data_IF_074923140303
#
_entry.id   IF_074923140303
#
_cell.length_a   1.000
_cell.length_b   1.000
_cell.length_c   1.000
_cell.angle_alpha   90.00
_cell.angle_beta   90.00
_cell.angle_gamma   90.00
#
_symmetry.space_group_name_H-M   'P 1'
#
loop_
_entity.id
_entity.type
_entity.pdbx_description
1 polymer ?
#
# COMPACT_ATOMS: atom_id res chain seq x y z
N UNK A 1 -13.63 6.91 -7.04
CA UNK A 1 -14.52 6.66 -6.44
C UNK A 1 -14.66 7.45 -5.40
N UNK A 2 -13.71 7.56 -4.29
CA UNK A 2 -13.26 8.18 -2.91
C UNK A 2 -13.15 9.76 -3.41
N UNK A 3 -12.95 10.26 -4.74
CA UNK A 3 -12.64 11.87 -4.89
C UNK A 3 -11.45 12.32 -4.28
N UNK A 4 -10.66 11.39 -3.85
CA UNK A 4 -8.99 11.96 -3.29
C UNK A 4 -8.15 12.42 -4.62
N UNK A 5 -7.93 13.72 -4.25
CA UNK A 5 -6.83 13.70 -5.18
C UNK A 5 -5.41 13.12 -5.02
N UNK A 6 -4.76 12.64 -6.13
CA UNK A 6 -4.07 11.88 -6.43
C UNK A 6 -2.85 12.04 -7.64
N UNK A 7 -1.68 11.97 -7.18
CA UNK A 7 -0.51 12.11 -8.32
C UNK A 7 0.69 11.32 -7.76
N UNK A 8 1.31 10.77 -9.04
CA UNK A 8 2.56 10.47 -8.77
C UNK A 8 3.82 11.23 -8.69
N UNK A 9 4.63 10.88 -7.65
CA UNK A 9 5.99 12.02 -7.15
C UNK A 9 6.84 11.19 -8.24
N UNK A 10 7.48 11.30 -9.67
CA UNK A 10 8.33 10.38 -10.30
C UNK A 10 9.59 10.48 -9.99
N UNK A 11 10.22 11.69 -9.34
CA UNK A 11 11.76 12.10 -8.87
C UNK A 11 11.34 11.25 -7.45
N UNK A 12 10.63 10.74 -6.47
CA UNK A 12 10.92 10.29 -5.79
C UNK A 12 10.20 8.61 -5.24
N UNK A 13 9.62 8.14 -6.67
CA UNK A 13 9.42 6.93 -6.79
C UNK A 13 8.16 6.87 -5.87
N UNK A 14 7.07 7.30 -5.50
CA UNK A 14 5.88 7.09 -4.74
C UNK A 14 4.66 8.02 -5.36
N UNK A 15 3.84 7.62 -4.40
CA UNK A 15 2.21 8.10 -4.60
C UNK A 15 2.49 9.36 -3.57
N UNK A 16 1.45 10.11 -3.96
CA UNK A 16 0.50 10.90 -3.16
C UNK A 16 -0.96 11.23 -3.27
N UNK A 17 -1.37 11.24 -2.11
CA UNK A 17 -2.65 11.03 -1.76
C UNK A 17 -2.83 12.79 -0.65
N UNK A 18 -3.80 13.08 -1.31
CA UNK A 18 -4.48 14.62 -0.55
C UNK A 18 -3.19 15.95 -0.80
N UNK A 19 -3.77 16.20 -0.39
CA UNK A 19 -3.02 17.66 -0.49
C UNK A 19 -2.69 18.64 0.64
N UNK A 20 -1.76 19.24 1.08
CA UNK A 20 -0.78 19.92 2.03
C UNK A 20 -0.58 19.13 3.01
N UNK A 21 -0.69 19.88 4.14
CA UNK A 21 -0.75 18.94 5.67
C UNK A 21 -1.79 17.69 5.76
N UNK A 22 -2.64 17.57 4.81
CA UNK A 22 -3.64 16.45 4.98
C UNK A 22 -3.35 15.44 3.90
N UNK A 23 -1.97 15.88 3.26
CA UNK A 23 -1.76 14.55 2.35
C UNK A 23 -0.84 12.90 2.97
N UNK A 24 -0.71 11.80 2.45
CA UNK A 24 0.05 10.83 2.79
C UNK A 24 0.27 10.40 1.51
N UNK A 25 1.74 9.90 2.04
CA UNK A 25 2.70 9.57 0.96
C UNK A 25 3.10 8.30 1.40
N UNK A 26 3.07 7.41 0.04
CA UNK A 26 3.21 5.86 0.21
C UNK A 26 3.77 5.54 -1.17
N UNK A 27 4.64 4.09 -0.56
CA UNK A 27 4.72 2.73 -1.68
C UNK A 27 3.83 2.04 -1.89
N UNK A 28 3.46 1.04 -2.45
CA UNK A 28 2.62 -0.10 -2.59
C UNK A 28 1.93 0.17 -1.21
N UNK A 29 1.85 -0.45 -0.08
CA UNK A 29 1.28 -0.95 1.37
C UNK A 29 1.65 0.08 2.36
N UNK A 30 3.36 0.72 1.82
CA UNK A 30 3.90 1.43 2.71
C UNK A 30 3.48 2.72 2.64
N UNK A 31 3.53 3.76 4.32
CA UNK A 31 2.89 4.96 3.80
C UNK A 31 3.66 6.04 5.23
N UNK A 32 3.57 7.06 4.88
CA UNK A 32 4.63 7.97 5.44
C UNK A 32 4.35 7.84 7.01
N UNK A 33 3.52 7.46 7.54
CA UNK A 33 3.13 7.27 8.69
C UNK A 33 3.83 5.73 9.34
N UNK A 34 4.32 5.15 8.91
CA UNK A 34 3.98 3.78 9.51
C UNK A 34 5.46 3.91 10.24
N UNK A 35 5.72 3.12 10.95
CA UNK A 35 6.99 3.27 11.89
C UNK A 35 8.24 1.97 11.29
N UNK A 36 8.93 2.46 10.84
CA UNK A 36 10.57 2.20 10.17
C UNK A 36 10.87 1.18 11.20
N UNK A 37 10.60 1.14 12.56
CA UNK A 37 11.09 0.37 13.26
C UNK A 37 10.51 -1.15 13.37
N UNK A 38 9.54 -0.70 13.08
CA UNK A 38 8.29 -1.53 13.80
C UNK A 38 8.18 -2.92 11.91
N UNK A 39 8.43 -2.18 11.01
CA UNK A 39 9.06 -2.23 9.56
C UNK A 39 9.94 -3.58 9.51
N UNK A 40 11.33 -2.95 10.04
CA UNK A 40 12.37 -3.69 10.22
C UNK A 40 12.43 -5.08 10.78
N UNK A 41 11.60 -4.91 11.94
CA UNK A 41 11.46 -5.94 13.13
C UNK A 41 10.55 -6.81 12.43
N UNK A 42 9.54 -6.34 11.29
CA UNK A 42 8.92 -7.84 10.76
C UNK A 42 10.18 -8.68 9.92
N UNK A 43 11.56 -8.30 9.81
CA UNK A 43 11.99 -8.36 8.58
C UNK A 43 13.10 -9.77 9.81
N UNK A 44 13.27 -9.06 10.90
CA UNK A 44 14.38 -10.15 11.81
C UNK A 44 12.93 -11.46 12.42
N UNK A 45 12.91 -12.07 11.67
CA UNK A 45 12.09 -13.48 11.57
C UNK A 45 12.11 -14.18 12.92
N UNK A 46 13.44 -14.42 13.47
CA UNK A 46 13.56 -14.87 14.78
C UNK A 46 12.96 -13.95 15.66
N UNK A 47 13.35 -12.98 16.00
CA UNK A 47 13.62 -11.83 16.76
C UNK A 47 11.65 -11.63 16.58
N UNK A 48 10.94 -11.43 15.74
CA UNK A 48 9.44 -11.45 15.08
C UNK A 48 8.99 -12.26 15.74
N UNK A 49 9.49 -13.60 15.94
CA UNK A 49 8.66 -14.76 16.34
C UNK A 49 8.95 -15.42 17.91
N UNK A 50 10.16 -14.96 18.31
CA UNK A 50 10.47 -14.76 19.96
C UNK A 50 9.41 -14.02 20.46
N UNK A 51 9.19 -13.05 20.38
CA UNK A 51 8.15 -11.89 20.73
C UNK A 51 6.58 -12.53 20.32
N UNK A 52 6.50 -12.85 19.30
CA UNK A 52 4.64 -13.01 19.19
C UNK A 52 4.91 -14.31 20.52
N UNK A 53 5.71 -15.33 20.57
CA UNK A 53 5.65 -16.32 21.46
C UNK A 53 5.53 -15.51 23.27
N UNK A 54 6.53 -14.92 22.95
CA UNK A 54 6.11 -13.75 24.29
C UNK A 54 4.88 -13.98 24.83
N UNK A 55 4.57 -12.91 24.01
CA UNK A 55 2.94 -12.48 24.14
C UNK A 55 1.71 -13.71 24.17
N UNK A 56 2.25 -14.80 24.46
CA UNK A 56 1.34 -16.13 23.84
C UNK A 56 0.93 -16.68 22.77
N UNK A 57 0.76 -16.28 21.59
CA UNK A 57 0.84 -16.45 20.41
C UNK A 57 1.00 -17.34 19.77
N UNK A 58 0.27 -18.33 18.92
CA UNK A 58 0.35 -19.70 18.58
C UNK A 58 1.39 -19.36 17.33
N UNK A 59 2.76 -19.90 17.81
CA UNK A 59 3.96 -20.00 16.68
C UNK A 59 4.82 -21.64 16.93
N UNK A 60 5.17 -21.73 15.64
CA UNK A 60 5.72 -23.24 15.50
C UNK A 60 6.53 -23.29 16.58
N UNK A 61 7.03 -24.31 17.85
CA UNK A 61 7.91 -24.10 19.23
C UNK A 61 9.49 -24.52 18.43
N UNK A 62 10.24 -23.97 18.70
CA UNK A 62 11.60 -24.07 18.39
C UNK A 62 13.17 -23.31 18.18
N UNK A 63 14.16 -23.42 18.22
CA UNK A 63 15.25 -22.87 18.52
C UNK A 63 16.16 -22.69 17.13
N UNK A 64 16.86 -22.00 17.23
CA UNK A 64 18.34 -21.95 16.29
C UNK A 64 19.64 -22.91 16.45
N UNK A 65 19.99 -23.39 15.98
CA UNK A 65 20.93 -24.39 15.74
C UNK A 65 22.14 -24.17 14.61
N UNK A 66 23.69 -24.23 15.03
CA UNK A 66 24.45 -24.38 14.26
C UNK A 66 25.00 -25.37 13.88
N UNK A 67 24.84 -26.45 14.37
CA UNK A 67 25.73 -27.67 13.91
C UNK A 67 24.61 -28.56 13.93
N UNK A 68 24.80 -29.64 13.48
CA UNK A 68 23.92 -30.69 13.47
C UNK A 68 23.57 -31.55 14.52
N UNK A 69 24.37 -31.65 15.35
CA UNK A 69 24.54 -32.32 16.70
C UNK A 69 22.92 -31.41 17.21
N UNK A 70 23.37 -30.12 17.41
CA UNK A 70 22.43 -29.14 18.21
C UNK A 70 21.13 -29.35 17.63
N UNK A 71 21.07 -29.38 15.92
CA UNK A 71 19.85 -29.43 15.19
C UNK A 71 18.49 -31.16 15.16
N UNK A 72 19.78 -32.29 16.05
CA UNK A 72 19.15 -33.70 16.42
C UNK A 72 18.88 -33.28 17.66
N UNK A 73 19.48 -32.71 18.79
CA UNK A 73 19.03 -32.32 19.77
C UNK A 73 17.85 -31.77 19.92
N UNK A 74 17.49 -30.75 19.15
CA UNK A 74 16.47 -29.94 18.87
C UNK A 74 15.09 -30.88 18.20
N UNK A 75 15.38 -31.35 17.61
CA UNK A 75 14.34 -32.41 17.08
C UNK A 75 14.11 -32.97 17.91
N UNK A 76 14.97 -34.19 18.94
CA UNK A 76 14.56 -34.56 20.05
C UNK A 76 14.07 -34.13 21.32
N UNK A 77 13.95 -32.89 21.43
CA UNK A 77 13.58 -32.30 22.46
C UNK A 77 11.80 -31.49 21.69
N UNK A 78 11.59 -31.43 20.74
CA UNK A 78 10.27 -30.95 20.16
C UNK A 78 9.59 -32.41 19.52
N UNK A 79 10.11 -33.24 19.28
CA UNK A 79 9.41 -34.32 19.01
C UNK A 79 8.87 -34.10 17.54
N UNK A 80 9.21 -35.30 16.25
CA UNK A 80 8.87 -35.52 15.03
C UNK A 80 7.14 -35.43 14.77
N UNK A 81 6.82 -34.31 13.47
CA UNK A 81 7.68 -34.23 12.47
C UNK A 81 8.59 -33.08 13.07
N UNK A 82 9.23 -32.18 12.43
CA UNK A 82 9.86 -31.09 12.46
C UNK A 82 10.25 -30.25 10.82
N UNK A 83 10.95 -29.21 11.15
CA UNK A 83 10.98 -28.20 9.98
C UNK A 83 12.30 -27.41 10.07
N UNK A 84 12.99 -27.65 8.77
CA UNK A 84 14.63 -27.20 8.99
C UNK A 84 14.61 -26.02 7.85
N UNK A 85 15.15 -24.67 8.13
CA UNK A 85 15.32 -23.60 7.54
C UNK A 85 16.37 -23.02 7.60
N UNK A 86 17.03 -22.01 7.26
CA UNK A 86 17.93 -21.06 7.13
C UNK A 86 17.18 -19.67 8.01
N UNK A 87 17.92 -18.93 8.89
CA UNK A 87 17.18 -18.12 9.33
C UNK A 87 17.16 -16.74 8.63
N UNK A 88 18.58 -16.86 7.09
CA UNK A 88 18.55 -15.73 6.26
C UNK A 88 17.85 -16.85 4.64
N UNK A 89 17.32 -16.11 4.23
CA UNK A 89 16.86 -16.47 2.66
C UNK A 89 15.19 -15.94 2.42
N UNK A 90 14.95 -16.30 1.39
CA UNK A 90 13.87 -15.73 0.82
C UNK A 90 13.31 -16.68 -0.24
N UNK A 91 11.83 -16.80 -0.45
CA UNK A 91 10.99 -17.89 -1.86
C UNK A 91 11.37 -19.21 -0.95
N UNK A 92 11.78 -19.29 -0.08
CA UNK A 92 12.11 -20.63 0.50
C UNK A 92 13.00 -22.01 0.33
N UNK A 93 14.28 -21.46 -0.66
CA UNK A 93 15.06 -22.06 -0.62
C UNK A 93 16.09 -22.11 1.00
N UNK A 94 16.21 -23.50 0.87
CA UNK A 94 16.92 -24.09 1.80
C UNK A 94 15.66 -24.84 2.96
N UNK A 95 14.68 -24.13 3.06
CA UNK A 95 13.26 -25.42 3.41
C UNK A 95 13.06 -26.67 3.43
N UNK A 96 12.88 -26.99 4.19
CA UNK A 96 12.73 -28.51 4.44
C UNK A 96 11.48 -28.61 5.66
N UNK A 97 10.23 -29.14 5.10
CA UNK A 97 9.14 -29.20 6.21
C UNK A 97 8.58 -30.94 6.22
N UNK A 98 8.42 -31.39 7.12
CA UNK A 98 7.49 -32.90 7.11
C UNK A 98 8.74 -33.37 7.78
N UNK A 99 9.75 -33.16 8.32
CA UNK A 99 11.43 -34.46 8.83
C UNK A 99 10.48 -35.03 9.75
N UNK A 100 10.85 -36.40 9.52
CA UNK A 100 10.32 -37.30 10.21
C UNK A 100 11.44 -38.49 11.15
N UNK A 101 12.52 -37.70 11.11
CA UNK A 101 13.14 -39.14 11.49
C UNK A 101 14.79 -38.55 11.10
N UNK A 102 15.99 -38.84 12.02
CA UNK A 102 17.39 -38.37 12.28
C UNK A 102 18.37 -38.18 10.82
N UNK A 103 18.15 -39.17 9.68
CA UNK A 103 18.27 -39.41 8.50
C UNK A 103 17.92 -38.24 7.62
N UNK A 104 16.63 -38.28 7.59
CA UNK A 104 16.05 -37.17 6.90
C UNK A 104 16.36 -35.40 7.14
N UNK A 105 16.23 -35.62 8.82
CA UNK A 105 17.14 -33.88 9.79
C UNK A 105 18.41 -33.72 9.19
N UNK A 106 19.82 -34.97 8.85
CA UNK A 106 20.95 -34.52 8.30
C UNK A 106 20.73 -33.95 6.91
N UNK A 107 20.54 -34.92 6.35
CA UNK A 107 19.83 -34.04 4.62
C UNK A 107 19.73 -32.77 4.50
N UNK A 108 18.75 -32.45 5.11
CA UNK A 108 17.87 -31.24 4.97
C UNK A 108 18.43 -29.78 5.69
N UNK A 109 19.32 -30.36 6.90
CA UNK A 109 20.51 -29.73 7.46
C UNK A 109 21.12 -29.34 6.12
N UNK A 110 22.14 -30.35 6.12
CA UNK A 110 23.48 -29.69 4.38
C UNK A 110 22.34 -29.02 3.71
N UNK A 111 21.19 -29.08 3.17
CA UNK A 111 20.72 -28.55 2.08
C UNK A 111 20.17 -26.83 2.59
N UNK A 112 20.04 -26.87 3.91
CA UNK A 112 19.63 -25.49 4.42
C UNK A 112 21.17 -24.81 4.93
N UNK A 113 22.15 -25.46 5.21
CA UNK A 113 23.81 -24.85 5.06
C UNK A 113 24.22 -24.22 3.90
N UNK A 114 23.84 -25.04 2.89
CA UNK A 114 23.70 -24.79 1.49
C UNK A 114 23.11 -23.82 0.55
N UNK A 115 22.14 -23.46 0.93
CA UNK A 115 21.58 -22.47 0.65
C UNK A 115 21.75 -21.06 1.34
N UNK A 116 22.75 -20.76 1.96
CA UNK A 116 23.42 -19.72 3.31
C UNK A 116 24.53 -19.29 2.07
N UNK A 117 24.42 -18.12 1.95
CA UNK A 117 25.85 -17.56 1.16
C UNK A 117 26.88 -17.15 1.99
N UNK A 118 27.84 -17.38 1.40
CA UNK A 118 29.11 -18.05 2.23
C UNK A 118 29.75 -16.66 3.11
N UNK A 119 29.22 -15.43 3.04
CA UNK A 119 29.48 -14.05 3.49
C UNK A 119 27.99 -13.75 4.40
N UNK A 120 27.14 -14.72 4.77
CA UNK A 120 26.45 -14.57 5.93
C UNK A 120 26.15 -15.56 6.83
N UNK A 121 26.03 -15.50 8.14
CA UNK A 121 26.51 -16.16 9.55
C UNK A 121 25.42 -17.38 9.40
N UNK A 122 25.92 -18.19 8.99
CA UNK A 122 25.23 -19.74 9.35
C UNK A 122 24.16 -19.94 10.89
N UNK A 123 23.40 -19.71 10.64
CA UNK A 123 21.93 -19.88 11.52
C UNK A 123 21.00 -20.67 10.59
N UNK A 124 20.30 -21.35 11.57
CA UNK A 124 19.28 -23.18 11.24
C UNK A 124 18.09 -23.02 11.97
N UNK A 125 16.65 -22.82 12.08
CA UNK A 125 16.15 -22.96 13.19
C UNK A 125 15.43 -24.17 12.27
N UNK A 126 15.43 -25.31 13.10
CA UNK A 126 14.72 -26.16 13.80
C UNK A 126 13.35 -26.13 14.49
N UNK A 127 12.24 -26.14 14.16
CA UNK A 127 11.08 -26.42 14.47
C UNK A 127 9.82 -27.03 14.03
N UNK A 128 8.93 -27.04 15.00
CA UNK A 128 7.69 -27.95 14.80
C UNK A 128 7.19 -27.92 13.57
N UNK A 129 6.80 -28.57 12.97
CA UNK A 129 6.44 -29.28 11.81
C UNK A 129 4.63 -29.17 11.68
N UNK A 130 3.72 -27.83 11.22
CA UNK A 130 2.79 -27.95 11.52
C UNK A 130 2.10 -28.93 10.09
N UNK A 131 1.00 -29.49 9.68
CA UNK A 131 0.82 -29.99 8.56
C UNK A 131 -0.69 -28.62 8.10
N UNK A 132 -0.96 -28.59 6.98
CA UNK A 132 -1.45 -27.80 7.01
C UNK A 132 -1.67 -27.05 5.35
N UNK A 133 -2.65 -26.11 5.46
CA UNK A 133 -2.14 -25.36 4.29
C UNK A 133 -2.06 -23.67 4.45
N UNK A 134 -1.22 -23.16 3.62
CA UNK A 134 -0.52 -21.83 3.78
C UNK A 134 -1.90 -21.10 3.48
N UNK A 135 -1.79 -19.77 4.60
CA UNK A 135 -2.73 -19.25 4.38
C UNK A 135 -2.18 -17.66 4.80
N UNK A 136 -2.34 -16.18 3.97
CA UNK A 136 -2.41 -14.78 4.54
C UNK A 136 -3.68 -14.14 5.23
N UNK A 137 -3.35 -13.85 6.06
CA UNK A 137 -4.36 -12.79 6.75
C UNK A 137 -3.64 -11.37 6.30
N UNK A 138 -4.41 -10.57 5.84
CA UNK A 138 -4.08 -9.07 5.97
C UNK A 138 -5.55 -8.19 7.18
N UNK A 139 -4.46 -7.27 7.58
CA UNK A 139 -5.17 -6.30 8.92
C UNK A 139 -4.57 -5.09 8.03
N UNK A 140 -5.73 -4.13 7.66
CA UNK A 140 -5.46 -2.88 8.00
C UNK A 140 -5.83 -1.66 9.32
N UNK A 141 -5.07 -0.99 9.10
CA UNK A 141 -5.24 -0.04 10.34
C UNK A 141 -6.07 -1.40 11.53
N UNK A 142 -5.01 -2.49 11.94
CA UNK A 142 -5.92 -2.84 12.94
C UNK A 142 -6.32 -3.83 12.84
N UNK A 143 -7.37 -3.68 11.68
CA UNK A 143 -8.67 -4.94 11.30
C UNK A 143 -8.18 -5.89 10.54
N UNK A 144 -9.12 -7.00 10.93
CA UNK A 144 -9.26 -7.97 9.86
C UNK A 144 -9.71 -7.13 8.43
N UNK A 145 -9.10 -7.56 7.36
CA UNK A 145 -9.79 -6.97 5.87
C UNK A 145 -9.96 -8.32 5.19
N UNK A 146 -8.87 -9.34 4.97
CA UNK A 146 -8.86 -10.17 3.84
C UNK A 146 -8.12 -11.59 4.07
N UNK A 147 -8.49 -12.78 3.83
CA UNK A 147 -7.84 -13.94 4.02
C UNK A 147 -7.31 -14.99 2.41
N UNK A 148 -6.72 -15.12 2.22
CA UNK A 148 -6.23 -15.78 1.12
C UNK A 148 -5.40 -16.88 1.51
N UNK A 149 -5.90 -18.09 1.01
CA UNK A 149 -5.14 -19.62 0.83
C UNK A 149 -4.03 -19.42 -0.36
N UNK A 150 -2.78 -19.87 -0.09
CA UNK A 150 -1.61 -19.78 -0.85
C UNK A 150 -1.36 -21.23 -1.57
N UNK A 151 -1.33 -21.56 -2.76
CA UNK A 151 -0.95 -23.38 -3.04
C UNK A 151 0.53 -22.77 -3.60
N UNK A 152 1.03 -23.58 -3.94
CA UNK A 152 2.21 -23.45 -4.42
C UNK A 152 1.84 -24.28 -6.06
N UNK A 153 2.70 -23.92 -6.77
CA UNK A 153 2.47 -24.27 -8.50
C UNK A 153 2.34 -25.68 -8.57
N UNK A 154 1.60 -25.78 -9.10
CA UNK A 154 1.08 -27.52 -9.28
C UNK A 154 0.91 -27.25 -11.33
N UNK A 155 0.92 -28.68 -11.64
CA UNK A 155 0.16 -29.46 -12.94
C UNK A 155 -0.73 -30.58 -12.69
N UNK A 156 -1.55 -31.15 -13.13
CA UNK A 156 -2.40 -32.16 -12.93
C UNK A 156 -2.20 -32.81 -14.07
N UNK A 157 -1.83 -34.15 -14.70
CA UNK A 157 -1.22 -35.34 -15.43
C UNK A 157 -2.79 -35.39 -16.39
N UNK A 158 -2.82 -35.30 -17.24
CA UNK A 158 -3.75 -35.97 -18.58
C UNK A 158 -3.41 -37.53 -19.15
N UNK A 159 -2.03 -37.92 -19.00
CA UNK A 159 -1.73 -39.18 -18.91
C UNK A 159 -0.77 -39.35 -20.17
N UNK A 160 -0.95 -38.16 -20.76
CA UNK A 160 -0.24 -37.85 -22.08
C UNK A 160 1.12 -37.49 -22.31
N UNK A 161 0.72 -36.09 -21.79
CA UNK A 161 1.69 -34.95 -21.83
C UNK A 161 2.73 -34.95 -20.93
N UNK A 162 4.29 -34.62 -20.91
CA UNK A 162 5.26 -34.34 -20.29
C UNK A 162 5.07 -33.17 -18.95
N UNK A 163 5.70 -33.34 -17.68
CA UNK A 163 5.91 -32.03 -16.81
C UNK A 163 6.02 -30.75 -17.50
N UNK A 164 6.71 -30.68 -18.34
CA UNK A 164 7.29 -29.62 -18.97
C UNK A 164 6.16 -28.68 -20.09
N UNK A 165 5.40 -30.01 -20.89
CA UNK A 165 4.45 -29.79 -21.60
C UNK A 165 3.29 -29.07 -20.74
N UNK A 166 2.81 -29.75 -19.72
CA UNK A 166 1.79 -29.25 -18.80
C UNK A 166 1.93 -27.32 -18.43
N UNK A 167 3.23 -27.64 -17.97
CA UNK A 167 3.57 -26.13 -17.37
C UNK A 167 3.59 -25.08 -18.71
N UNK A 168 3.93 -25.60 -19.82
CA UNK A 168 4.00 -25.21 -21.07
C UNK A 168 2.65 -23.96 -21.27
N UNK A 169 1.82 -25.14 -21.06
CA UNK A 169 0.08 -25.01 -21.49
C UNK A 169 -0.63 -24.15 -20.55
N UNK A 170 0.06 -24.08 -19.21
CA UNK A 170 -0.86 -23.44 -17.85
C UNK A 170 -0.75 -21.77 -18.07
N UNK A 171 1.10 -21.85 -18.37
CA UNK A 171 1.90 -20.87 -18.82
C UNK A 171 1.28 -19.80 -20.12
N UNK A 172 0.59 -20.63 -21.38
CA UNK A 172 -0.17 -19.97 -22.37
C UNK A 172 -1.78 -19.40 -21.70
N UNK A 173 -2.60 -19.77 -20.82
CA UNK A 173 -3.04 -19.22 -19.75
C UNK A 173 -3.09 -17.81 -20.13
N UNK A 174 -4.11 -16.59 -20.81
CA UNK A 174 -4.52 -15.34 -20.34
C UNK A 174 -4.57 -14.85 -18.90
N UNK A 175 -4.85 -15.54 -17.94
CA UNK A 175 -4.60 -16.12 -16.37
C UNK A 175 -3.48 -15.44 -15.71
N UNK A 176 -2.85 -16.07 -16.73
CA UNK A 176 -0.95 -16.22 -15.93
C UNK A 176 0.19 -15.55 -16.87
N UNK A 177 0.15 -13.94 -16.56
CA UNK A 177 0.86 -12.83 -17.06
C UNK A 177 2.15 -12.27 -16.35
N UNK A 178 2.99 -11.89 -16.74
CA UNK A 178 4.65 -11.56 -16.08
C UNK A 178 3.92 -10.11 -15.35
N UNK A 179 3.04 -9.91 -14.86
CA UNK A 179 2.46 -8.11 -14.76
C UNK A 179 2.41 -8.77 -12.99
N UNK A 180 3.03 -7.70 -12.37
CA UNK A 180 2.18 -7.40 -11.05
C UNK A 180 0.88 -7.38 -10.71
N UNK A 181 -0.32 -6.74 -12.16
CA UNK A 181 -1.28 -6.77 -11.88
C UNK A 181 -2.24 -7.94 -12.74
N UNK A 182 -1.20 -9.49 -12.34
CA UNK A 182 -1.95 -10.41 -13.02
C UNK A 182 -2.75 -11.49 -11.72
N UNK A 183 -3.42 -12.08 -11.88
CA UNK A 183 -4.30 -13.10 -10.73
C UNK A 183 -2.92 -14.22 -10.51
N UNK A 184 -2.18 -14.53 -11.38
CA UNK A 184 -1.22 -15.51 -10.95
C UNK A 184 -0.32 -15.12 -11.87
N UNK A 185 1.26 -15.45 -11.84
CA UNK A 185 2.39 -15.27 -12.29
C UNK A 185 2.40 -16.54 -12.85
N UNK A 186 3.50 -16.64 -13.80
CA UNK A 186 4.02 -17.50 -14.52
C UNK A 186 4.43 -18.71 -13.48
N UNK A 187 4.35 -19.87 -14.42
CA UNK A 187 4.83 -20.98 -13.61
C UNK A 187 6.67 -20.88 -13.81
N UNK A 188 7.65 -20.46 -12.99
CA UNK A 188 8.66 -20.73 -13.21
C UNK A 188 9.72 -21.58 -12.93
N UNK A 189 10.39 -22.21 -14.09
CA UNK A 189 11.41 -22.89 -13.98
C UNK A 189 12.74 -22.83 -13.45
N UNK A 190 13.19 -22.76 -12.58
CA UNK A 190 14.53 -22.55 -11.92
C UNK A 190 14.94 -24.07 -11.04
N UNK A 191 16.08 -24.23 -10.51
CA UNK A 191 16.79 -25.08 -9.98
C UNK A 191 15.71 -24.94 -8.16
N UNK A 192 15.26 -24.49 -7.85
CA UNK A 192 14.45 -24.76 -6.25
C UNK A 192 13.72 -25.65 -7.44
N UNK A 193 12.60 -25.72 -8.42
CA UNK A 193 11.39 -26.49 -8.79
C UNK A 193 12.14 -28.29 -9.53
N UNK A 194 13.72 -28.05 -10.18
CA UNK A 194 14.09 -29.07 -10.07
C UNK A 194 14.32 -30.24 -8.93
N UNK A 195 14.80 -29.73 -8.06
CA UNK A 195 15.08 -29.71 -6.71
C UNK A 195 14.18 -30.83 -6.10
N UNK A 196 12.83 -30.35 -6.40
CA UNK A 196 11.58 -30.41 -5.65
C UNK A 196 11.04 -31.80 -6.54
N UNK A 197 11.43 -31.50 -8.00
CA UNK A 197 10.64 -32.48 -8.58
C UNK A 197 11.48 -34.24 -8.27
N UNK A 198 13.09 -33.86 -7.99
CA UNK A 198 14.06 -34.83 -8.19
C UNK A 198 13.21 -35.44 -6.86
N UNK A 199 13.28 -34.57 -5.63
CA UNK A 199 12.85 -35.33 -4.66
C UNK A 199 11.50 -36.09 -4.42
N UNK A 200 10.71 -35.80 -5.31
CA UNK A 200 9.37 -36.72 -5.94
C UNK A 200 9.59 -38.00 -7.07
N UNK A 201 10.81 -38.10 -6.97
CA UNK A 201 11.54 -38.83 -8.33
C UNK A 201 10.83 -38.26 -9.49
N UNK A 202 10.73 -37.46 -10.22
CA UNK A 202 10.09 -36.30 -11.20
C UNK A 202 11.23 -35.90 -11.85
N UNK A 203 10.90 -35.97 -13.48
CA UNK A 203 11.56 -34.86 -13.97
C UNK A 203 10.53 -34.08 -15.03
N UNK A 204 11.27 -33.23 -15.40
CA UNK A 204 10.24 -32.23 -16.56
C UNK A 204 9.75 -33.08 -17.15
N UNK A 205 10.95 -34.21 -17.98
CA UNK A 205 10.41 -35.39 -19.33
C UNK A 205 9.06 -36.36 -18.52
N UNK A 206 8.83 -36.28 -17.54
CA UNK A 206 7.98 -37.23 -16.65
C UNK A 206 6.30 -36.92 -17.15
N UNK A 207 5.75 -38.22 -17.35
CA UNK A 207 4.44 -38.01 -17.83
C UNK A 207 3.90 -38.58 -16.24
N UNK A 208 2.67 -37.50 -16.23
CA UNK A 208 1.58 -38.11 -15.34
C UNK A 208 0.31 -38.50 -15.23
N UNK A 209 0.49 -39.82 -14.62
CA UNK A 209 -0.96 -40.14 -15.00
C UNK A 209 -2.22 -39.20 -14.95
N UNK A 210 -3.14 -39.36 -15.65
CA UNK A 210 -4.62 -38.80 -15.53
C UNK A 210 -5.25 -38.65 -14.25
N UNK A 211 -5.49 -37.02 -14.14
CA UNK A 211 -5.94 -36.76 -12.72
C UNK A 211 -5.16 -36.68 -11.50
N UNK A 212 -3.77 -37.40 -11.84
CA UNK A 212 -2.74 -37.19 -10.55
C UNK A 212 -2.10 -35.44 -10.63
N UNK A 213 -1.83 -34.93 -9.97
CA UNK A 213 -1.87 -33.38 -9.50
C UNK A 213 -0.41 -33.80 -8.67
N UNK A 214 0.79 -32.89 -9.12
CA UNK A 214 1.79 -32.62 -8.31
C UNK A 214 2.04 -31.50 -8.53
N UNK A 215 2.75 -31.15 -7.37
CA UNK A 215 3.35 -29.59 -6.36
C UNK A 215 4.62 -29.59 -7.29
N UNK A 216 4.76 -28.60 -7.65
CA UNK A 216 6.13 -28.30 -8.17
C UNK A 216 7.07 -27.55 -7.50
N UNK A 217 6.88 -27.10 -5.91
CA UNK A 217 7.06 -26.58 -5.21
C UNK A 217 6.76 -26.76 -3.87
N UNK A 218 7.80 -26.78 -2.84
CA UNK A 218 7.04 -26.83 -1.08
C UNK A 218 6.73 -25.77 -0.75
N UNK A 219 6.74 -24.18 -1.41
CA UNK A 219 6.42 -23.33 -0.89
C UNK A 219 5.60 -22.42 -1.94
N UNK A 220 4.37 -22.17 -1.00
CA UNK A 220 3.61 -21.31 -1.72
C UNK A 220 3.92 -20.00 -2.25
N UNK A 221 4.71 -19.53 -3.14
CA UNK A 221 4.54 -18.75 -3.76
C UNK A 221 4.17 -17.96 -5.02
N UNK A 222 3.71 -17.14 -5.18
CA UNK A 222 2.60 -16.23 -6.01
C UNK A 222 3.32 -16.11 -7.13
N UNK A 223 4.76 -15.59 -6.96
CA UNK A 223 5.54 -14.75 -7.96
C UNK A 223 6.11 -15.88 -8.52
N UNK A 224 6.09 -17.13 -8.28
CA UNK A 224 6.78 -18.19 -8.95
C UNK A 224 5.45 -19.67 -9.42
N UNK A 225 4.42 -18.83 -9.91
CA UNK A 225 3.39 -19.43 -10.82
C UNK A 225 2.29 -20.39 -9.20
N UNK A 226 2.10 -19.87 -7.79
CA UNK A 226 1.62 -20.08 -6.97
C UNK A 226 -0.24 -19.82 -7.06
N UNK A 227 -0.97 -20.41 -6.70
CA UNK A 227 -2.45 -19.66 -6.67
C UNK A 227 -2.72 -19.23 -5.58
N UNK A 228 -3.66 -18.00 -5.98
CA UNK A 228 -4.03 -17.50 -4.51
C UNK A 228 -5.55 -17.96 -4.72
N UNK A 229 -6.46 -18.26 -3.72
CA UNK A 229 -7.63 -18.45 -3.38
C UNK A 229 -7.98 -17.57 -2.21
N UNK A 230 -9.44 -17.21 -2.57
CA UNK A 230 -10.14 -16.21 -1.24
C UNK A 230 -10.89 -17.35 -0.88
N UNK A 231 -10.14 -16.91 0.76
CA UNK A 231 -10.70 -17.80 2.17
C UNK A 231 -11.12 -16.48 3.05
N UNK A 232 -11.83 -15.69 2.65
CA UNK A 232 -11.97 -14.04 3.44
C UNK A 232 -13.34 -14.39 4.53
N UNK A 233 -14.34 -15.34 3.37
CA UNK A 233 -15.40 -15.62 4.46
C UNK A 233 -15.69 -17.22 5.10
N UNK A 234 -14.60 -17.84 4.89
CA UNK A 234 -14.20 -19.07 5.54
C UNK A 234 -13.46 -18.63 7.20
N UNK A 235 -13.01 -17.69 7.46
CA UNK A 235 -12.38 -18.38 8.27
C UNK A 235 -12.66 -17.40 10.24
N UNK A 236 -12.66 -18.55 10.87
CA UNK A 236 -12.93 -18.87 12.22
C UNK A 236 -13.16 -17.50 12.48
N UNK A 237 -14.09 -16.50 13.64
CA UNK A 237 -13.99 -15.67 13.91
C UNK A 237 -12.94 -15.22 15.43
N UNK A 238 -12.45 -16.32 16.26
CA UNK A 238 -11.58 -16.20 16.62
C UNK A 238 -9.71 -16.13 16.08
N UNK A 239 -9.70 -16.64 14.95
CA UNK A 239 -9.06 -16.31 14.04
C UNK A 239 -8.36 -14.71 13.59
N UNK A 240 -9.52 -14.26 13.41
CA UNK A 240 -10.11 -12.89 13.31
C UNK A 240 -9.79 -12.28 14.37
N UNK A 241 -9.82 -11.83 15.52
CA UNK A 241 -9.26 -11.87 16.60
C UNK A 241 -8.23 -12.12 17.07
N UNK A 242 -7.51 -13.08 17.09
CA UNK A 242 -6.08 -13.53 16.72
C UNK A 242 -5.03 -12.65 15.72
N UNK A 243 -5.48 -12.50 14.72
CA UNK A 243 -5.07 -11.75 14.06
C UNK A 243 -5.21 -10.16 13.92
N UNK A 244 -6.04 -9.33 14.48
CA UNK A 244 -6.47 -8.10 14.94
C UNK A 244 -5.46 -7.72 16.31
N UNK A 245 -5.33 -8.67 17.28
CA UNK A 245 -4.54 -8.22 18.14
C UNK A 245 -3.15 -8.22 18.16
N UNK A 246 -2.69 -9.34 17.30
CA UNK A 246 -1.46 -9.01 16.45
C UNK A 246 -0.77 -7.78 16.06
N UNK A 247 -2.24 -7.28 15.23
CA UNK A 247 -1.97 -5.80 14.69
C UNK A 247 -1.98 -4.80 15.33
N UNK A 248 -2.36 -5.18 16.43
CA UNK A 248 -2.50 -3.98 17.55
C UNK A 248 -1.30 -3.55 18.21
N UNK A 249 0.31 -4.88 17.61
CA UNK A 249 1.71 -4.46 17.95
C UNK A 249 2.25 -3.78 17.02
N UNK A 250 1.94 -3.54 16.17
CA UNK A 250 2.72 -3.09 14.97
C UNK A 250 2.51 -1.09 14.68
N UNK A 251 3.02 -0.26 14.64
CA UNK A 251 2.17 0.93 14.39
C UNK A 251 2.30 0.79 12.70
N UNK A 252 1.68 -0.46 12.22
CA UNK A 252 1.86 -0.29 10.74
C UNK A 252 -0.04 -0.19 9.73
N UNK A 253 0.07 0.51 9.04
CA UNK A 253 -0.71 0.65 8.13
C UNK A 253 -1.77 -0.68 7.40
N UNK A 254 -0.52 -1.29 7.19
CA UNK A 254 -1.19 -2.84 6.48
C UNK A 254 0.05 -3.71 7.15
N UNK A 255 -0.78 -4.88 7.70
CA UNK A 255 0.05 -6.25 8.13
C UNK A 255 -0.53 -7.14 7.96
N UNK A 256 0.22 -8.19 7.13
CA UNK A 256 0.42 -9.56 6.81
C UNK A 256 0.65 -10.23 7.28
N UNK A 257 0.19 -11.32 7.77
CA UNK A 257 0.18 -12.57 8.77
C UNK A 257 -0.01 -13.78 8.11
N UNK A 258 0.73 -14.73 8.21
CA UNK A 258 1.23 -15.81 7.30
C UNK A 258 1.01 -17.04 8.30
N UNK A 259 0.30 -17.62 8.19
CA UNK A 259 -0.30 -18.78 8.97
C UNK A 259 -0.43 -20.30 8.12
N UNK A 260 -0.18 -21.08 9.19
CA UNK A 260 -0.38 -22.28 8.92
C UNK A 260 -1.42 -23.27 9.77
N UNK A 261 -2.30 -23.63 8.31
CA UNK A 261 -3.78 -24.64 9.42
C UNK A 261 -4.28 -25.45 8.44
N UNK A 262 -4.86 -26.87 9.37
CA UNK A 262 -5.64 -27.73 8.52
C UNK A 262 -6.98 -27.31 8.13
N UNK A 263 -7.39 -26.11 8.63
CA UNK A 263 -8.45 -25.99 8.18
C UNK A 263 -9.14 -24.46 8.82
N UNK A 264 -8.89 -22.97 8.02
CA UNK A 264 -9.24 -22.02 8.96
C UNK A 264 -10.55 -21.45 9.28
N UNK A 265 -11.29 -22.19 8.64
CA UNK A 265 -12.78 -22.34 9.50
C UNK A 265 -12.82 -22.70 10.90
N UNK A 266 -11.20 -23.42 11.33
CA UNK A 266 -11.58 -23.88 12.76
C UNK A 266 -10.62 -22.81 13.61
N UNK A 267 -10.97 -22.73 15.11
CA UNK A 267 -10.31 -21.88 15.94
C UNK A 267 -8.65 -22.34 15.97
N UNK A 268 -7.97 -21.12 15.77
CA UNK A 268 -6.64 -21.14 16.28
C UNK A 268 -6.40 -22.21 17.72
N UNK A 269 -7.07 -22.04 18.60
CA UNK A 269 -7.43 -22.81 20.18
C UNK A 269 -7.39 -24.57 19.89
N UNK A 270 -7.41 -24.82 18.93
CA UNK A 270 -8.02 -26.26 18.67
C UNK A 270 -6.38 -27.09 17.95
N UNK A 271 -5.20 -26.10 18.16
CA UNK A 271 -4.21 -26.83 18.48
C UNK A 271 -3.46 -27.49 16.82
N UNK A 272 -4.24 -26.57 15.45
CA UNK A 272 -4.07 -26.53 14.18
C UNK A 272 -2.93 -26.04 13.71
N UNK A 273 -2.30 -24.67 14.41
CA UNK A 273 -2.23 -23.22 13.94
C UNK A 273 -1.20 -22.45 14.30
N UNK A 274 -0.44 -22.36 13.39
CA UNK A 274 0.64 -21.95 13.72
C UNK A 274 1.20 -20.26 13.22
N UNK A 275 1.68 -19.25 13.68
CA UNK A 275 2.36 -18.39 12.94
C UNK A 275 3.49 -18.34 12.25
N UNK A 276 3.62 -18.12 10.80
CA UNK A 276 4.81 -18.09 10.40
C UNK A 276 5.85 -17.58 10.24
N UNK A 277 4.68 -16.08 10.01
CA UNK A 277 5.90 -15.09 9.81
C UNK A 277 4.55 -13.77 9.61
N UNK A 278 5.29 -12.72 10.26
CA UNK A 278 4.75 -10.81 9.67
C UNK A 278 5.67 -10.33 8.88
N UNK A 279 4.60 -9.76 8.09
CA UNK A 279 5.05 -9.24 6.73
C UNK A 279 4.73 -7.59 6.96
N UNK A 280 5.59 -6.62 7.29
CA UNK A 280 5.13 -5.55 6.45
C UNK A 280 5.38 -5.26 5.00
N UNK A 281 4.66 -4.05 4.24
CA UNK A 281 4.57 -4.11 3.11
C UNK A 281 3.54 -5.25 2.32
N UNK A 282 2.63 -5.53 2.62
CA UNK A 282 2.20 -7.28 2.30
C UNK A 282 1.72 -6.81 1.10
N UNK A 283 1.69 -7.58 -0.15
CA UNK A 283 1.03 -7.69 -1.23
C UNK A 283 -0.30 -7.34 -1.44
N UNK A 284 -1.43 -6.44 -1.67
CA UNK A 284 -2.79 -7.07 -1.79
C UNK A 284 -3.68 -7.69 -3.05
N UNK A 285 -2.66 -7.60 -4.18
CA UNK A 285 -2.93 -8.00 -5.40
C UNK A 285 -4.00 -8.84 -5.45
N UNK A 286 -3.53 -10.18 -4.37
CA UNK A 286 -4.27 -11.80 -4.02
C UNK A 286 -5.22 -11.45 -3.73
N UNK A 287 -5.80 -10.92 -3.12
CA UNK A 287 -6.83 -10.13 -2.16
C UNK A 287 -8.07 -9.76 -3.34
N UNK A 288 -7.49 -8.83 -3.99
CA UNK A 288 -8.28 -7.78 -4.71
C UNK A 288 -8.56 -8.74 -6.16
N UNK A 289 -7.88 -9.42 -6.77
CA UNK A 289 -7.58 -10.37 -7.84
C UNK A 289 -6.98 -11.97 -7.40
N UNK A 290 -7.92 -12.56 -6.59
CA UNK A 290 -7.42 -14.12 -6.31
C UNK A 290 -7.63 -14.34 -7.78
N UNK A 291 -7.19 -15.95 -7.79
CA UNK A 291 -7.48 -16.91 -8.66
C UNK A 291 -8.70 -17.92 -8.74
N UNK A 292 -8.98 -17.95 -7.46
CA UNK A 292 -9.85 -18.42 -7.54
C UNK A 292 -10.99 -17.66 -6.02
N UNK A 293 -12.63 -17.52 -6.28
CA UNK A 293 -13.58 -16.67 -4.81
C UNK A 293 -13.55 -15.40 -5.52
N UNK A 294 -13.96 -15.00 -4.51
CA UNK A 294 -14.89 -13.21 -4.40
C UNK A 294 -13.25 -12.83 -4.23
N UNK A 295 -13.29 -10.92 -5.13
CA UNK A 295 -12.77 -10.13 -5.08
C UNK A 295 -12.81 -9.18 -4.01
N UNK A 296 -11.99 -8.53 -2.59
CA UNK A 296 -11.75 -8.15 -1.73
C UNK A 296 -10.94 -6.30 -1.85
N UNK A 297 -11.91 -5.68 -1.89
CA UNK A 297 -11.28 -4.04 -2.13
C UNK A 297 -10.67 -3.25 -1.30
N UNK A 298 -9.58 -4.14 -1.03
CA UNK A 298 -8.41 -3.83 0.10
C UNK A 298 -7.53 -2.54 -0.02
N UNK A 299 -8.19 -1.44 -1.64
CA UNK A 299 -7.74 -0.23 -1.72
C UNK A 299 -8.50 0.51 -1.61
N UNK A 300 -9.23 0.55 -1.03
CA UNK A 300 -10.56 0.99 -0.26
C UNK A 300 -10.48 1.00 0.73
N UNK A 301 -9.93 0.02 1.49
CA UNK A 301 -10.13 -0.41 3.02
C UNK A 301 -8.65 0.56 3.47
N UNK A 302 -8.06 0.61 2.76
CA UNK A 302 -6.28 1.07 3.03
C UNK A 302 -6.87 2.89 2.82
N UNK A 303 -7.41 3.16 2.19
CA UNK A 303 -7.77 4.80 2.33
C UNK A 303 -8.34 5.50 3.02
N UNK A 304 -9.35 4.91 3.02
CA UNK A 304 -10.25 4.90 4.68
C UNK A 304 -9.85 4.92 5.65
N UNK A 305 -8.54 4.16 6.08
CA UNK A 305 -7.54 4.70 6.94
C UNK A 305 -7.14 5.48 7.31
N UNK A 306 -7.16 6.94 6.24
CA UNK A 306 -6.74 8.51 6.24
C UNK A 306 -7.75 9.17 6.16
N UNK A 307 -8.44 8.77 5.12
CA UNK A 307 -9.83 9.70 4.58
C UNK A 307 -11.12 9.59 4.61
N UNK A 308 -12.02 9.95 5.43
CA UNK A 308 -13.56 8.95 5.72
C UNK A 308 -13.81 9.79 4.34
N UNK A 309 -13.56 10.64 3.85
CA UNK A 309 -14.03 11.79 2.77
C UNK A 309 -13.21 12.30 1.72
N UNK A 310 -13.91 12.33 0.35
CA UNK A 310 -12.73 13.32 -0.47
C UNK A 310 -11.98 14.62 0.65
N UNK A 311 -13.05 15.45 1.23
CA UNK A 311 -12.23 16.41 2.10
C UNK A 311 -11.80 16.44 3.08
N UNK A 312 -11.35 15.41 3.63
CA UNK A 312 -10.32 15.24 4.61
C UNK A 312 -9.07 14.75 3.79
N UNK A 313 -8.86 15.07 2.37
CA UNK A 313 -7.33 15.18 2.06
C UNK A 313 -7.80 16.35 1.26
N UNK A 314 -8.02 17.07 1.69
CA UNK A 314 -7.85 18.62 1.11
C UNK A 314 -7.68 19.83 2.07
N UNK A 315 -6.95 20.55 1.72
CA UNK A 315 -6.30 22.05 1.89
C UNK A 315 -7.47 22.74 1.11
N UNK A 316 -8.12 24.04 2.18
CA UNK A 316 -8.50 24.70 1.54
C UNK A 316 -7.68 25.47 0.82
N UNK A 317 -8.66 26.20 -0.57
CA UNK A 317 -7.74 26.68 -1.67
C UNK A 317 -8.67 27.70 -1.79
N UNK A 318 -7.93 29.14 -1.96
CA UNK A 318 -8.34 30.08 -2.69
C UNK A 318 -7.97 30.45 -4.53
N UNK A 319 -8.59 30.91 -4.96
CA UNK A 319 -8.52 31.19 -6.44
C UNK A 319 -8.78 32.35 -7.31
N UNK A 320 -7.32 33.19 -7.97
CA UNK A 320 -7.76 34.20 -8.54
C UNK A 320 -7.94 33.70 -9.72
N UNK A 321 -8.40 34.88 -10.95
CA UNK A 321 -7.91 35.12 -12.33
C UNK A 321 -6.59 35.86 -12.37
N UNK A 322 -6.66 36.74 -11.37
CA UNK A 322 -5.17 37.42 -11.62
C UNK A 322 -5.29 38.23 -10.12
N UNK A 323 -3.91 38.66 -9.62
CA UNK A 323 -3.86 39.21 -8.75
C UNK A 323 -2.12 39.76 -8.70
N UNK A 324 -1.72 40.37 -8.09
CA UNK A 324 -0.44 41.44 -8.32
C UNK A 324 0.33 40.63 -7.01
N UNK A 325 1.54 40.66 -6.88
CA UNK A 325 2.48 40.40 -6.11
C UNK A 325 2.25 41.05 -4.71
N UNK A 326 1.36 42.42 -4.97
CA UNK A 326 1.73 42.87 -3.38
C UNK A 326 0.35 42.81 -3.06
N UNK A 327 -0.94 42.67 -3.82
CA UNK A 327 -2.08 41.85 -3.24
C UNK A 327 -1.70 40.81 -2.48
N UNK A 328 -1.47 39.91 -3.24
CA UNK A 328 -0.97 38.40 -2.70
C UNK A 328 -0.52 38.31 -1.66
N UNK A 329 0.76 39.83 -1.24
CA UNK A 329 0.89 39.66 0.18
C UNK A 329 0.22 40.23 1.25
N UNK A 330 -0.63 41.36 1.00
CA UNK A 330 -1.68 41.79 1.39
C UNK A 330 -2.58 40.81 1.92
N UNK A 331 -3.11 39.69 1.14
CA UNK A 331 -3.85 38.49 1.53
C UNK A 331 -3.30 37.69 2.29
N UNK A 332 -1.82 37.37 1.74
CA UNK A 332 -1.37 36.23 3.39
C UNK A 332 -0.93 36.69 4.52
N UNK A 333 -0.81 38.27 4.61
CA UNK A 333 -0.17 38.92 5.95
C UNK A 333 -2.15 38.74 6.56
N UNK A 334 -3.09 39.38 5.83
CA UNK A 334 -4.05 39.37 6.71
C UNK A 334 -4.34 38.18 7.02
N UNK A 335 -4.40 37.00 6.35
CA UNK A 335 -5.10 35.59 7.04
C UNK A 335 -3.66 35.32 8.05
N UNK A 336 -2.83 35.85 8.10
CA UNK A 336 -1.42 35.27 9.14
C UNK A 336 -1.94 35.85 10.21
N UNK A 337 -2.63 36.96 10.58
CA UNK A 337 -2.78 38.35 11.39
C UNK A 337 -4.07 37.58 12.33
N UNK A 338 -5.06 36.33 11.35
CA UNK A 338 -6.12 36.14 12.19
C UNK A 338 -5.15 34.21 12.94
N UNK A 339 -4.92 33.62 11.48
CA UNK A 339 -4.33 32.24 11.87
C UNK A 339 -2.59 32.41 12.19
N UNK A 340 -1.95 32.86 13.03
CA UNK A 340 -0.36 32.98 13.01
C UNK A 340 0.44 31.82 12.73
N UNK A 341 0.17 30.11 13.18
CA UNK A 341 0.50 29.36 12.98
C UNK A 341 0.15 28.79 11.59
N UNK A 342 -0.24 29.15 10.91
CA UNK A 342 -0.92 28.69 9.30
C UNK A 342 0.34 29.02 8.97
N UNK A 343 0.41 27.63 7.71
CA UNK A 343 1.18 27.60 6.70
C UNK A 343 0.67 28.11 4.97
N UNK A 344 0.75 28.89 4.56
CA UNK A 344 -0.22 29.45 3.66
C UNK A 344 1.15 29.75 2.19
N UNK A 345 0.70 28.45 1.41
CA UNK A 345 1.34 28.50 -0.01
C UNK A 345 0.57 29.95 -1.07
N UNK A 346 1.60 30.56 -1.70
CA UNK A 346 0.83 31.27 -2.83
C UNK A 346 1.59 31.78 -3.59
N UNK A 347 0.84 32.15 -4.79
CA UNK A 347 1.59 31.89 -6.59
C UNK A 347 0.71 32.62 -7.24
N UNK A 348 1.44 33.31 -7.96
CA UNK A 348 0.60 34.45 -8.91
C UNK A 348 1.97 34.58 -10.17
N UNK A 349 1.26 35.14 -11.37
CA UNK A 349 2.26 35.04 -12.35
C UNK A 349 3.47 35.31 -12.19
N UNK A 350 3.82 36.23 -11.44
CA UNK A 350 5.65 36.78 -11.05
C UNK A 350 6.27 36.20 -9.54
N UNK A 351 5.52 35.63 -9.28
CA UNK A 351 5.86 35.26 -7.66
C UNK A 351 5.67 34.09 -6.86
N UNK A 352 6.18 33.18 -6.39
CA UNK A 352 5.88 32.16 -5.32
C UNK A 352 6.14 32.51 -3.95
N UNK A 353 5.37 32.09 -2.96
CA UNK A 353 5.37 32.42 -1.43
C UNK A 353 5.19 31.54 -0.88
N UNK A 354 5.98 31.25 0.31
CA UNK A 354 5.20 30.15 1.89
C UNK A 354 5.69 31.40 2.78
N UNK A 355 3.85 31.70 3.56
CA UNK A 355 4.20 32.71 4.26
C UNK A 355 4.70 34.00 3.40
N UNK A 356 5.42 34.95 4.11
CA UNK A 356 6.40 36.30 4.07
C UNK A 356 7.53 35.67 3.10
N UNK A 357 8.02 34.47 3.03
CA UNK A 357 8.87 33.88 2.33
C UNK A 357 8.97 33.86 0.50
N UNK A 358 9.66 34.59 -0.34
CA UNK A 358 9.44 34.33 -1.76
C UNK A 358 9.96 33.46 -1.86
N UNK A 359 9.52 32.99 -2.84
CA UNK A 359 10.51 31.43 -3.49
C UNK A 359 10.82 31.58 -5.06
N UNK A 360 11.63 30.83 -5.55
CA UNK A 360 12.07 30.78 -6.85
C UNK A 360 10.58 30.21 -7.85
N UNK A 361 10.69 30.90 -8.76
CA UNK A 361 9.09 30.82 -9.41
C UNK A 361 9.54 30.00 -10.68
N UNK A 362 9.50 28.87 -10.83
CA UNK A 362 9.26 28.04 -11.61
C UNK A 362 8.92 28.01 -13.19
N UNK A 363 9.49 27.89 -14.42
CA UNK A 363 8.65 28.66 -15.53
C UNK A 363 7.58 27.66 -16.13
N UNK A 364 7.70 26.32 -16.15
CA UNK A 364 6.19 25.67 -15.80
C UNK A 364 5.46 26.15 -14.45
N UNK A 365 4.43 26.73 -14.80
CA UNK A 365 3.55 27.38 -13.65
C UNK A 365 2.93 26.33 -12.81
N UNK A 366 2.28 25.39 -13.37
CA UNK A 366 2.01 24.20 -12.53
C UNK A 366 2.92 23.38 -11.66
N UNK A 367 4.01 23.19 -11.71
CA UNK A 367 4.95 22.77 -10.71
C UNK A 367 4.84 23.74 -9.80
N UNK A 368 5.25 25.09 -10.06
CA UNK A 368 4.99 25.96 -8.38
C UNK A 368 3.67 25.20 -7.58
N UNK A 369 2.76 25.16 -8.50
CA UNK A 369 1.47 24.55 -7.50
C UNK A 369 1.47 23.05 -7.19
N UNK A 370 1.86 22.82 -7.92
CA UNK A 370 2.34 20.98 -7.11
C UNK A 370 3.44 20.84 -6.27
N UNK A 371 4.83 22.14 -6.23
CA UNK A 371 5.29 21.79 -5.32
C UNK A 371 4.89 22.56 -3.73
N UNK A 372 3.99 23.22 -4.05
CA UNK A 372 3.09 23.92 -2.52
C UNK A 372 2.07 22.49 -2.09
N UNK A 373 1.42 21.59 -2.70
CA UNK A 373 0.47 21.09 -2.59
C UNK A 373 1.53 19.75 -2.01
N UNK A 374 2.50 19.81 -2.31
CA UNK A 374 3.79 18.46 -1.72
C UNK A 374 3.92 19.55 0.00
N UNK A 375 3.94 20.45 -0.19
CA UNK A 375 4.19 21.13 1.40
C UNK A 375 3.72 19.93 2.62
N UNK A 376 4.38 19.36 3.42
CA UNK A 376 3.67 18.53 4.57
C UNK A 376 3.07 19.39 5.80
N UNK A 377 2.97 21.01 5.74
CA UNK A 377 2.59 21.93 6.70
C UNK A 377 1.84 22.74 6.33
N UNK A 378 1.50 22.81 4.80
CA UNK A 378 0.54 23.65 3.81
C UNK A 378 -0.61 23.62 4.53
N UNK A 379 -1.39 24.70 4.91
CA UNK A 379 -2.77 24.86 5.79
C UNK A 379 -3.82 25.94 4.61
N UNK A 380 -3.39 26.35 3.95
CA UNK A 380 -3.51 27.15 2.50
C UNK A 380 -2.82 27.39 1.56
N UNK A 381 -4.16 26.98 0.48
CA UNK A 381 -3.38 27.51 -0.85
C UNK A 381 -3.90 28.40 -1.66
N UNK A 382 -3.42 29.74 -2.24
CA UNK A 382 -3.48 30.63 -3.08
C UNK A 382 -3.23 30.50 -4.39
N UNK A 383 -3.78 30.97 -5.08
CA UNK A 383 -3.58 30.30 -6.57
C UNK A 383 -3.82 31.54 -7.47
N UNK A 384 -2.99 31.47 -8.58
CA UNK A 384 -3.92 32.55 -9.54
C UNK A 384 -3.82 31.54 -11.32
N UNK A 385 -5.12 31.95 -11.58
CA UNK A 385 -4.73 31.27 -12.65
C UNK A 385 -5.49 31.59 -13.96
N UNK A 386 -4.38 32.40 -14.60
CA UNK A 386 -5.00 33.11 -15.70
C UNK A 386 -4.93 32.53 -17.10
N UNK A 387 -6.08 33.24 -17.61
CA UNK A 387 -6.10 32.80 -19.35
C UNK A 387 -5.26 31.97 -20.11
N UNK A 388 -3.96 32.18 -19.95
CA UNK A 388 -2.87 31.91 -20.92
C UNK A 388 -2.57 30.54 -20.25
N UNK A 389 -2.65 29.94 -18.54
CA UNK A 389 -2.32 29.03 -18.04
C UNK A 389 -3.59 28.08 -18.23
N UNK A 390 -4.35 28.76 -17.94
CA UNK A 390 -5.55 27.81 -18.11
C UNK A 390 -5.96 27.11 -19.59
N UNK A 391 -5.46 28.16 -20.83
CA UNK A 391 -5.36 27.62 -22.01
C UNK A 391 -5.04 26.12 -22.40
N UNK A 392 -3.66 26.28 -22.05
CA UNK A 392 -2.37 25.88 -22.38
C UNK A 392 -2.03 24.74 -21.57
N UNK A 393 -1.89 24.51 -20.25
CA UNK A 393 -1.82 23.43 -19.21
C UNK A 393 -2.86 23.23 -18.28
N UNK A 394 -3.96 24.09 -18.51
CA UNK A 394 -5.01 23.46 -17.58
C UNK A 394 -5.18 23.96 -15.97
N UNK A 395 -5.91 23.76 -14.91
CA UNK A 395 -5.83 23.28 -13.60
C UNK A 395 -5.15 22.23 -13.55
N UNK A 396 -4.14 22.17 -11.66
CA UNK A 396 -3.60 21.26 -11.44
C UNK A 396 -4.42 20.26 -10.39
N UNK A 397 -5.00 21.54 -9.35
CA UNK A 397 -6.28 20.86 -8.82
C UNK A 397 -7.19 21.27 -9.27
N UNK A 398 -8.67 20.71 -8.59
CA UNK A 398 -9.69 20.48 -9.00
C UNK A 398 -10.60 20.99 -7.48
N UNK A 399 -11.97 22.13 -7.98
CA UNK A 399 -12.56 22.46 -6.95
C UNK A 399 -11.81 23.76 -5.94
N UNK A 400 -12.05 24.70 -5.53
CA UNK A 400 -11.74 25.81 -5.17
C UNK A 400 -13.00 26.07 -3.60
N UNK A 401 -12.13 26.37 -2.88
CA UNK A 401 -13.41 27.32 -1.48
C UNK A 401 -13.94 27.98 -1.83
N UNK A 402 -13.07 29.26 -2.07
CA UNK A 402 -13.23 30.28 -2.45
C UNK A 402 -12.49 30.94 -4.13
N UNK A 403 -13.25 31.46 -4.92
CA UNK A 403 -13.23 31.98 -5.98
C UNK A 403 -13.31 33.54 -6.41
N UNK A 404 -12.30 34.37 -6.93
CA UNK A 404 -12.18 36.12 -6.85
C UNK A 404 -11.88 36.05 -8.58
N UNK A 405 -12.71 36.87 -9.02
CA UNK A 405 -12.56 36.79 -10.66
C UNK A 405 -12.49 38.40 -11.12
N UNK A 406 -12.02 38.88 -11.30
CA UNK A 406 -11.87 40.63 -11.48
C UNK A 406 -11.93 40.88 -13.36
N UNK A 407 -12.92 40.98 -13.73
CA UNK A 407 -12.94 41.21 -14.96
C UNK A 407 -12.95 39.83 -16.23
N UNK A 408 -13.37 38.46 -16.14
CA UNK A 408 -12.59 37.67 -15.96
C UNK A 408 -12.53 37.58 -17.58
N UNK A 409 -11.75 36.59 -18.27
CA UNK A 409 -12.60 36.19 -19.89
C UNK A 409 -13.16 35.05 -19.70
N UNK A 410 -14.11 34.38 -20.55
CA UNK A 410 -14.80 32.97 -21.00
C UNK A 410 -13.91 32.05 -20.40
N UNK A 411 -12.67 31.71 -20.81
CA UNK A 411 -11.93 30.77 -20.04
C UNK A 411 -11.51 30.94 -18.61
N UNK A 412 -11.20 32.14 -18.34
CA UNK A 412 -10.99 32.91 -16.76
C UNK A 412 -12.43 31.95 -15.87
N UNK A 413 -13.72 32.07 -16.44
CA UNK A 413 -14.80 31.40 -15.97
C UNK A 413 -14.84 30.12 -16.16
N UNK A 414 -13.94 29.35 -16.40
CA UNK A 414 -14.03 28.16 -15.73
C UNK A 414 -13.65 27.87 -14.00
N UNK A 415 -13.10 28.90 -13.59
CA UNK A 415 -12.64 28.75 -11.84
C UNK A 415 -14.12 29.02 -11.58
N UNK A 416 -15.10 29.85 -11.90
CA UNK A 416 -16.34 29.24 -10.94
C UNK A 416 -16.80 28.13 -11.50
N UNK A 417 -16.64 27.27 -12.32
CA UNK A 417 -17.45 26.16 -12.99
C UNK A 417 -16.57 24.86 -11.79
N UNK A 418 -15.36 24.93 -11.43
CA UNK A 418 -14.66 23.89 -10.72
C UNK A 418 -14.66 24.45 -9.61
N UNK A 419 -16.07 24.50 -9.02
CA UNK A 419 -16.38 24.40 -7.25
C UNK A 419 -16.87 23.87 -6.44
N UNK A 420 -17.08 23.49 -5.64
CA UNK A 420 -17.90 22.33 -5.04
C UNK A 420 -18.73 23.74 -4.70
N UNK A 421 -20.05 22.61 -3.84
CA UNK A 421 -21.52 22.82 -4.02
C UNK A 421 -21.45 23.91 -2.72
N UNK A 422 -20.77 23.99 -1.72
CA UNK A 422 -20.73 25.15 -0.62
C UNK A 422 -19.32 26.17 -0.99
N UNK A 423 -18.87 26.34 -2.36
CA UNK A 423 -17.90 27.32 -2.14
C UNK A 423 -18.64 28.73 -2.79
N UNK A 424 -18.03 29.92 -2.15
CA UNK A 424 -18.00 31.22 -2.72
C UNK A 424 -17.35 31.80 -3.80
N UNK A 425 -18.02 32.14 -5.18
CA UNK A 425 -17.54 33.10 -5.75
C UNK A 425 -17.87 33.94 -5.88
N UNK A 426 -17.02 35.05 -5.99
CA UNK A 426 -17.28 36.13 -6.00
C UNK A 426 -16.48 36.99 -7.57
N UNK A 427 -17.38 37.87 -8.23
CA UNK A 427 -17.42 38.13 -9.94
C UNK A 427 -17.55 39.49 -9.68
N UNK A 428 -16.50 39.98 -10.10
CA UNK A 428 -16.43 41.70 -10.62
C UNK A 428 -16.25 41.78 -12.16
N UNK A 429 -17.09 42.57 -12.22
CA UNK A 429 -18.05 43.21 -13.92
C UNK A 429 -17.96 44.61 -13.43
N UNK A 430 -16.73 45.35 -14.55
CA UNK A 430 -16.61 46.73 -14.46
C UNK A 430 -16.62 47.42 -12.70
N UNK A 431 -17.41 47.83 -12.24
CA UNK A 431 -18.39 48.49 -10.57
C UNK A 431 -18.99 47.06 -9.96
N UNK A 432 -19.52 46.11 -10.77
CA UNK A 432 -20.63 45.44 -10.30
C UNK A 432 -19.66 44.42 -9.51
N UNK A 433 -20.30 43.88 -8.19
CA UNK A 433 -19.72 42.75 -7.74
C UNK A 433 -21.31 41.74 -7.77
N UNK A 434 -20.99 40.53 -7.40
CA UNK A 434 -21.59 39.17 -7.47
C UNK A 434 -21.41 38.59 -6.53
N UNK A 435 -21.46 38.11 -5.89
CA UNK A 435 -21.30 36.87 -4.61
C UNK A 435 -22.41 35.93 -4.92
N UNK A 436 -21.53 34.62 -5.04
CA UNK A 436 -22.20 33.64 -5.09
C UNK A 436 -21.86 32.75 -4.17
N UNK A 437 -22.73 31.66 -3.30
CA UNK A 437 -22.51 30.95 -2.35
C UNK A 437 -24.02 30.08 -1.93
N UNK A 438 -24.09 28.84 -2.41
CA UNK A 438 -25.40 27.73 -1.81
C UNK A 438 -26.17 28.27 -2.73
N UNK A 439 -26.53 28.33 -3.96
CA UNK A 439 -27.01 29.02 -5.15
C UNK A 439 -27.87 30.20 -4.59
N UNK A 440 -27.54 31.67 -3.22
CA UNK A 440 -27.98 32.79 -3.42
C UNK A 440 -26.83 33.10 -4.08
N UNK A 441 -27.64 34.69 -4.53
CA UNK A 441 -26.74 35.45 -5.40
C UNK A 441 -26.97 36.86 -4.61
N UNK A 442 -25.85 37.58 -4.16
CA UNK A 442 -25.92 39.02 -3.94
C UNK A 442 -25.33 39.57 -4.82
N UNK A 443 -25.80 41.04 -4.89
CA UNK A 443 -25.36 42.02 -5.59
C UNK A 443 -24.91 43.33 -5.22
N UNK A 444 -23.85 44.05 -5.66
CA UNK A 444 -23.58 45.24 -5.22
C UNK A 444 -22.82 45.62 -6.26
N UNK A 445 -22.42 47.49 -6.24
CA UNK A 445 -21.88 48.03 -6.54
C UNK A 445 -21.17 48.61 -5.37
N UNK A 446 -19.59 48.65 -6.75
CA UNK A 446 -18.46 48.89 -5.76
C UNK A 446 -18.63 50.28 -5.55
N UNK A 447 -17.70 50.91 -4.74
CA UNK A 447 -17.33 52.91 -4.95
C UNK A 447 -16.68 53.38 -5.80
N UNK A 448 -16.60 54.08 -6.34
CA UNK A 448 -15.90 54.69 -7.52
C UNK A 448 -14.37 54.78 -7.55
N UNK A 449 -13.41 54.40 -6.16
CA UNK A 449 -12.98 54.35 -5.15
C UNK A 449 -12.19 53.39 -4.57
N UNK A 450 -13.28 52.51 -4.05
CA UNK A 450 -12.80 51.15 -3.44
C UNK A 450 -12.48 50.35 -4.33
N UNK A 451 -11.00 49.25 -3.88
CA UNK A 451 -10.29 48.36 -4.06
C UNK A 451 -11.03 47.23 -4.15
N UNK A 452 -11.28 46.55 -4.93
CA UNK A 452 -11.50 45.17 -4.80
C UNK A 452 -10.80 43.98 -3.94
N UNK A 453 -9.51 44.09 -3.47
CA UNK A 453 -9.29 43.81 -2.16
C UNK A 453 -9.94 44.38 -1.22
N UNK A 454 -10.75 44.94 -0.92
CA UNK A 454 -11.38 45.17 0.20
C UNK A 454 -12.80 43.99 0.48
N UNK A 455 -12.94 43.80 -1.02
CA UNK A 455 -14.10 42.85 -0.56
C UNK A 455 -13.29 41.16 -0.47
N UNK A 456 -12.51 40.61 -1.52
CA UNK A 456 -11.67 39.44 -1.34
C UNK A 456 -11.16 39.35 0.51
N UNK A 457 -10.71 40.35 0.93
CA UNK A 457 -10.37 40.41 2.08
C UNK A 457 -11.29 40.16 3.56
N UNK A 458 -12.57 40.28 3.27
CA UNK A 458 -13.71 40.29 3.95
C UNK A 458 -14.75 39.22 3.77
N UNK A 459 -14.74 38.85 2.21
CA UNK A 459 -14.95 37.10 2.10
C UNK A 459 -13.97 36.31 2.49
N UNK A 460 -12.58 36.24 2.69
CA UNK A 460 -11.67 35.34 3.14
C UNK A 460 -11.87 34.95 4.43
N UNK A 461 -11.78 35.90 5.51
CA UNK A 461 -12.03 35.96 6.62
C UNK A 461 -13.68 35.09 7.38
N UNK A 462 -14.61 35.69 6.16
CA UNK A 462 -15.98 34.89 6.55
C UNK A 462 -16.16 33.60 6.42
N UNK A 463 -14.75 32.82 5.44
CA UNK A 463 -15.06 31.53 4.95
C UNK A 463 -13.68 29.93 5.77
N UNK A 464 -12.19 31.38 5.90
CA UNK A 464 -11.49 30.25 6.62
C UNK A 464 -11.77 30.75 7.97
#
# INVERSE_FOLDING_TARGET
DLGIPTFYLWDEGLMQYGYGRKHIRGIATTFDCDSHIDSDFTTQKDDCKAFLNTMGFPVPQGRIVYTVDEALDAANQIGYPVAVKPVVGHKGIGVTADIHDAEELEQAFDRAVDAIAPDESMRIIVEQSIAGNDYRLLCVNGRFVAATERRPASVTGDGELTIQELIDQENRSAARLDTPTSPMGKIKLDDAMLLYLEEQSLTLDSVLERDRTVYLRKVANLSSGGLSIDATRLIHPDNIILAQDIAQHFRLTCLGIDVITRDLAQSWKNGSFGILEINAAPGIFMHLKPAIGDSVDVPSHILKTFFESSSDARIPIVSFNTITVQELQEVIDHILLQHPDWTIGAVCREAVFINRSQKNLHSDYNTNIHNLLRHPKLDLLIAEYPDRILSKDGMFYYGSDLVFLDNPTSIEMMLARDVFEHSTVVLKQQETISIQREGLIEQYQLGEHEPFSRVYLKEISTVL
#
